data_IF_808258649310
#
_entry.id   IF_808258649310
#
_cell.length_a   1.000
_cell.length_b   1.000
_cell.length_c   1.000
_cell.angle_alpha   90.00
_cell.angle_beta   90.00
_cell.angle_gamma   90.00
#
_symmetry.space_group_name_H-M   'P 1'
#
loop_
_entity.id
_entity.type
_entity.pdbx_description
1 polymer ?
#
# COMPACT_ATOMS: atom_id res chain seq x y z
N UNK A 1 38.45 -1.76 -22.92
CA UNK A 1 37.63 -2.87 -23.00
C UNK A 1 36.38 -2.72 -22.02
N UNK A 2 35.64 -1.97 -23.00
CA UNK A 2 34.00 -1.68 -22.34
C UNK A 2 33.31 -2.67 -22.14
N UNK A 3 33.25 -3.20 -20.50
CA UNK A 3 32.39 -4.64 -19.99
C UNK A 3 30.83 -4.31 -20.18
N UNK A 4 30.30 -4.73 -21.24
CA UNK A 4 29.06 -4.52 -21.18
C UNK A 4 28.10 -5.36 -20.10
N UNK A 5 28.54 -4.69 -18.84
CA UNK A 5 27.89 -5.19 -18.16
C UNK A 5 26.10 -5.96 -18.24
N UNK A 6 26.19 -7.01 -18.89
CA UNK A 6 24.73 -7.57 -19.53
C UNK A 6 23.91 -7.44 -17.65
N UNK A 7 22.72 -6.63 -17.75
CA UNK A 7 21.95 -6.94 -16.61
C UNK A 7 21.11 -8.39 -16.34
N UNK A 8 21.51 -8.98 -15.39
CA UNK A 8 20.86 -10.06 -15.04
C UNK A 8 19.33 -9.97 -15.52
N UNK A 9 19.10 -11.39 -15.68
CA UNK A 9 17.61 -11.36 -16.03
C UNK A 9 16.47 -11.46 -15.09
N UNK A 10 15.15 -10.79 -15.40
CA UNK A 10 14.05 -10.80 -14.34
C UNK A 10 14.02 -12.49 -13.86
N UNK A 11 13.59 -12.45 -13.02
CA UNK A 11 13.47 -13.73 -12.43
C UNK A 11 11.97 -13.70 -11.80
N UNK A 12 11.90 -12.40 -11.16
CA UNK A 12 10.37 -12.11 -10.12
C UNK A 12 9.84 -10.36 -10.52
N UNK A 13 8.66 -10.13 -10.15
CA UNK A 13 8.10 -8.97 -10.32
C UNK A 13 7.40 -8.88 -8.74
N UNK A 14 7.73 -7.78 -7.90
CA UNK A 14 7.31 -7.97 -6.52
C UNK A 14 6.37 -6.35 -6.56
N UNK A 15 5.38 -6.76 -5.78
CA UNK A 15 4.31 -5.74 -6.29
C UNK A 15 3.74 -5.25 -4.98
N UNK A 16 3.77 -3.73 -4.49
CA UNK A 16 3.11 -3.47 -3.60
C UNK A 16 1.77 -3.48 -3.41
N UNK A 17 0.67 -3.62 -2.67
CA UNK A 17 -0.94 -3.65 -2.69
C UNK A 17 -1.43 -2.42 -2.83
N UNK A 18 -1.69 -1.93 -1.75
CA UNK A 18 -1.67 -0.49 -1.00
C UNK A 18 -1.30 0.52 -1.88
N UNK A 19 -2.61 1.11 -3.14
CA UNK A 19 -2.24 2.23 -3.88
C UNK A 19 -1.18 1.73 -5.10
N UNK A 20 -1.37 0.36 -5.41
CA UNK A 20 -0.87 -0.43 -6.75
C UNK A 20 -1.65 -1.57 -6.98
N UNK A 21 -1.82 -2.60 -6.43
CA UNK A 21 -2.72 -3.12 -6.29
C UNK A 21 -4.09 -3.18 -6.58
N UNK A 22 -4.47 -1.97 -5.34
CA UNK A 22 -5.76 -1.92 -4.67
C UNK A 22 -5.40 -0.69 -4.41
N UNK A 23 -7.00 0.23 -4.46
CA UNK A 23 -6.72 1.65 -4.37
C UNK A 23 -5.58 2.03 -3.24
N UNK A 24 -5.47 3.51 -2.78
CA UNK A 24 -4.36 3.68 -2.00
C UNK A 24 -6.15 3.74 -0.92
N UNK A 25 -5.25 3.59 0.54
CA UNK A 25 -6.13 3.67 1.35
C UNK A 25 -5.83 5.21 1.58
N UNK A 26 -5.09 6.14 1.57
CA UNK A 26 -4.82 7.51 1.56
C UNK A 26 -6.03 8.68 0.90
N UNK A 27 -6.65 8.15 -0.08
CA UNK A 27 -7.85 8.51 -0.58
C UNK A 27 -8.84 8.76 1.11
N UNK A 28 -9.02 7.68 1.24
CA UNK A 28 -9.82 7.89 2.40
C UNK A 28 -9.23 9.14 3.57
N UNK A 29 -8.00 8.61 3.78
CA UNK A 29 -7.34 9.98 4.75
C UNK A 29 -7.95 11.41 4.28
N UNK A 30 -7.63 11.58 3.05
CA UNK A 30 -8.18 12.88 2.34
C UNK A 30 -9.14 13.16 2.28
N UNK A 31 -10.55 12.61 2.18
CA UNK A 31 -12.14 12.60 2.97
C UNK A 31 -11.95 12.93 4.14
N UNK A 32 -11.60 12.17 4.89
CA UNK A 32 -11.69 12.51 6.27
C UNK A 32 -11.27 13.99 6.59
N UNK A 33 -9.72 14.42 6.22
CA UNK A 33 -9.05 16.06 6.81
C UNK A 33 -9.99 16.87 5.74
N UNK A 34 -10.85 16.80 4.83
CA UNK A 34 -11.74 17.68 4.75
C UNK A 34 -12.96 17.37 5.38
N UNK A 35 -13.46 16.57 5.78
CA UNK A 35 -14.64 16.54 7.09
C UNK A 35 -14.09 17.20 8.53
N UNK A 36 -12.78 17.24 8.68
CA UNK A 36 -12.23 17.70 9.70
C UNK A 36 -11.52 19.24 9.74
N UNK A 37 -11.55 19.46 8.47
CA UNK A 37 -11.56 21.13 8.13
C UNK A 37 -9.78 21.29 8.09
N UNK A 38 -8.69 19.80 8.32
CA UNK A 38 -7.96 19.70 7.90
C UNK A 38 -6.91 20.06 6.61
N UNK A 39 -5.68 20.84 6.15
CA UNK A 39 -5.17 20.87 5.24
C UNK A 39 -5.15 19.73 4.26
N UNK A 40 -5.18 19.90 2.68
CA UNK A 40 -5.02 18.58 2.18
C UNK A 40 -3.79 17.98 2.52
N UNK A 41 -3.50 16.85 3.07
CA UNK A 41 -2.09 15.64 3.28
C UNK A 41 -1.65 16.40 4.17
N UNK A 42 -2.23 16.57 5.51
CA UNK A 42 -1.75 17.02 6.62
C UNK A 42 -1.74 16.37 7.24
N UNK A 43 -2.35 14.61 7.21
CA UNK A 43 -2.33 13.75 8.11
C UNK A 43 -0.97 12.80 7.30
N UNK A 44 -0.71 12.76 6.27
CA UNK A 44 0.13 12.31 5.36
C UNK A 44 1.58 12.56 6.18
N UNK A 45 2.32 13.71 6.14
CA UNK A 45 3.92 13.66 6.75
C UNK A 45 3.68 13.11 8.26
N UNK A 46 2.81 12.98 8.77
CA UNK A 46 2.85 12.40 10.87
C UNK A 46 2.67 10.92 10.45
N UNK A 47 2.05 10.74 9.36
CA UNK A 47 2.08 8.86 9.52
C UNK A 47 3.62 8.30 8.78
N UNK A 48 4.01 9.14 8.65
CA UNK A 48 5.74 8.80 8.65
C UNK A 48 7.17 8.60 9.52
N UNK A 49 6.64 9.31 10.85
CA UNK A 49 7.27 9.94 11.46
C UNK A 49 7.87 8.66 12.47
N UNK A 50 7.75 7.36 12.60
CA UNK A 50 8.29 6.77 13.29
C UNK A 50 7.28 5.93 14.62
N UNK A 51 6.10 6.67 14.84
CA UNK A 51 5.23 6.21 15.81
C UNK A 51 4.13 4.72 15.45
N UNK A 52 3.06 4.94 16.17
CA UNK A 52 2.22 3.83 15.99
C UNK A 52 1.66 3.28 15.03
N UNK A 53 1.67 4.07 13.65
CA UNK A 53 1.69 3.05 12.21
C UNK A 53 2.40 2.41 11.97
N UNK A 54 4.06 2.48 12.47
CA UNK A 54 4.95 1.84 11.72
C UNK A 54 5.19 0.52 12.94
N UNK A 55 5.03 0.93 14.11
CA UNK A 55 4.87 -0.52 15.37
C UNK A 55 3.67 -1.19 14.75
N UNK A 56 2.46 -0.66 14.11
CA UNK A 56 1.52 -1.55 13.63
C UNK A 56 1.76 -2.18 12.96
N UNK A 57 2.64 -1.67 11.73
CA UNK A 57 2.40 -2.84 10.21
C UNK A 57 3.67 -3.61 10.65
N UNK A 58 4.41 -3.19 11.80
CA UNK A 58 6.02 -4.72 12.05
C UNK A 58 5.14 -5.48 12.76
N UNK A 59 3.83 -5.30 13.71
CA UNK A 59 3.17 -6.52 14.15
C UNK A 59 3.44 -6.18 15.79
N UNK A 60 4.34 -5.11 16.01
CA UNK A 60 3.90 -4.74 17.55
C UNK A 60 3.15 -4.44 17.93
N UNK A 61 2.35 -3.90 17.74
CA UNK A 61 1.07 -3.25 18.76
C UNK A 61 -0.32 -3.97 18.08
N UNK A 62 -1.29 -4.17 19.30
CA UNK A 62 -2.48 -5.08 19.26
C UNK A 62 -3.54 -3.60 18.66
N UNK A 63 -4.43 -4.59 17.42
CA UNK A 63 -5.14 -3.71 17.35
C UNK A 63 -5.81 -2.35 18.26
N UNK A 64 -6.31 -2.72 19.44
CA UNK A 64 -7.15 -1.63 20.29
C UNK A 64 -5.94 -0.27 20.88
N UNK A 65 -4.95 -1.09 21.15
CA UNK A 65 -3.88 0.11 21.74
C UNK A 65 -3.20 1.16 20.40
N UNK A 66 -3.58 0.24 19.50
CA UNK A 66 -3.06 1.15 17.90
C UNK A 66 -3.77 1.92 17.53
N UNK A 67 -5.34 2.25 18.55
CA UNK A 67 -6.55 2.84 17.32
C UNK A 67 -6.07 4.17 18.61
N UNK A 68 -5.48 3.67 19.97
CA UNK A 68 -5.50 4.91 21.04
C UNK A 68 -4.49 5.90 20.81
N UNK A 69 -3.46 5.23 20.69
CA UNK A 69 -2.27 5.68 20.29
C UNK A 69 -2.04 6.55 18.62
N UNK A 70 -2.44 6.30 17.47
CA UNK A 70 -2.40 6.38 16.40
C UNK A 70 -3.49 7.88 16.10
N UNK A 71 -4.74 7.83 16.95
CA UNK A 71 -5.61 8.97 17.42
C UNK A 71 -5.25 9.77 18.05
N UNK A 72 -3.99 9.48 19.29
CA UNK A 72 -3.45 10.48 20.02
C UNK A 72 -2.03 11.38 19.30
N UNK A 73 -1.47 10.61 18.66
CA UNK A 73 0.04 11.06 17.78
C UNK A 73 -0.83 12.10 17.01
N UNK A 74 -1.70 11.45 15.84
CA UNK A 74 -2.65 12.29 15.24
C UNK A 74 -3.12 13.73 15.36
N UNK A 75 -3.59 13.94 16.60
CA UNK A 75 -3.93 14.70 17.41
C UNK A 75 -3.10 16.08 18.30
N UNK A 76 -1.86 15.29 18.42
CA UNK A 76 -1.11 16.71 18.52
C UNK A 76 -0.78 17.77 17.56
N UNK A 77 -1.47 18.55 16.96
CA UNK A 77 -1.36 19.92 16.27
C UNK A 77 0.19 20.46 16.57
N UNK A 78 0.99 20.58 17.43
CA UNK A 78 2.28 20.88 18.15
C UNK A 78 3.30 20.04 16.88
N UNK A 79 3.32 18.89 17.06
CA UNK A 79 4.11 18.52 16.06
C UNK A 79 3.48 17.80 14.60
N UNK A 80 1.81 17.89 14.53
CA UNK A 80 1.60 17.38 12.89
C UNK A 80 1.45 19.19 12.06
N UNK A 81 1.41 20.53 13.08
CA UNK A 81 1.64 21.52 12.22
C UNK A 81 3.28 21.77 11.93
N UNK A 82 4.20 21.33 12.86
CA UNK A 82 5.98 21.07 12.62
C UNK A 82 6.05 20.29 11.26
N UNK A 83 5.45 19.37 11.56
CA UNK A 83 6.05 18.15 10.11
C UNK A 83 5.33 18.48 8.77
N UNK A 84 4.07 19.22 8.76
CA UNK A 84 3.38 19.41 7.43
C UNK A 84 3.93 20.82 7.22
N UNK A 85 4.95 21.41 8.21
CA UNK A 85 5.39 23.08 7.54
C UNK A 85 6.74 22.43 6.53
N UNK A 86 7.36 21.42 7.57
CA UNK A 86 8.55 20.81 6.59
C UNK A 86 8.72 20.27 5.36
N UNK A 87 6.78 19.43 5.15
CA UNK A 87 6.58 18.95 3.84
C UNK A 87 6.40 20.06 2.68
N UNK A 88 5.88 21.00 2.88
CA UNK A 88 5.17 21.98 1.81
C UNK A 88 6.46 22.51 1.85
N UNK A 89 7.88 22.98 2.53
CA UNK A 89 8.91 23.24 2.47
C UNK A 89 9.91 22.16 1.31
N UNK A 90 9.63 21.47 1.63
CA UNK A 90 10.30 20.37 0.55
C UNK A 90 9.71 20.23 -0.35
N UNK A 91 8.23 20.60 -1.01
CA UNK A 91 7.41 21.22 -2.52
C UNK A 91 7.70 21.77 -2.70
N UNK A 92 8.32 23.21 -1.84
CA UNK A 92 7.67 24.61 -2.66
C UNK A 92 6.79 24.97 -2.31
N UNK A 93 5.87 24.28 -1.88
CA UNK A 93 4.51 24.87 -1.85
C UNK A 93 4.11 25.61 -0.03
N UNK A 94 3.19 26.52 -0.24
CA UNK A 94 2.90 27.46 0.73
C UNK A 94 2.15 27.20 1.67
N UNK A 95 2.36 27.16 3.07
CA UNK A 95 1.66 26.96 4.12
C UNK A 95 0.35 27.43 4.52
N UNK A 96 -0.76 26.59 4.35
CA UNK A 96 -2.12 27.19 4.55
C UNK A 96 -2.05 27.62 6.17
N UNK A 97 -3.65 28.06 6.65
CA UNK A 97 -3.72 27.91 7.78
C UNK A 97 -4.10 27.39 8.34
N UNK A 98 -3.50 26.74 9.45
CA UNK A 98 -3.24 25.21 10.02
C UNK A 98 -3.57 25.43 11.35
N UNK A 99 -4.37 24.11 11.60
CA UNK A 99 -5.11 23.84 12.81
C UNK A 99 -4.60 24.14 14.04
N UNK A 100 -5.39 24.72 15.06
CA UNK A 100 -4.85 25.16 16.61
C UNK A 100 -4.95 23.85 17.57
N UNK A 101 -6.22 22.83 17.22
CA UNK A 101 -6.39 22.17 17.52
C UNK A 101 -7.47 21.20 16.89
N UNK A 102 -7.25 19.87 17.20
CA UNK A 102 -7.63 18.82 16.20
C UNK A 102 -8.24 17.14 16.68
N UNK A 103 -9.05 17.02 17.09
CA UNK A 103 -9.23 15.34 17.38
C UNK A 103 -9.54 14.25 16.41
N UNK A 104 -8.65 13.51 16.62
CA UNK A 104 -8.89 12.78 15.48
C UNK A 104 -8.82 10.81 16.23
N UNK A 105 -9.93 10.52 15.69
CA UNK A 105 -10.32 9.22 16.47
C UNK A 105 -9.43 7.80 15.27
N UNK A 106 -8.93 7.23 16.08
CA UNK A 106 -8.05 6.32 15.26
C UNK A 106 -8.66 5.65 15.00
N UNK A 107 -9.42 4.58 15.66
CA UNK A 107 -10.11 4.04 14.79
C UNK A 107 -11.24 3.92 13.80
N UNK A 108 -11.62 5.24 14.16
CA UNK A 108 -12.82 5.78 12.66
C UNK A 108 -11.36 5.82 11.34
N UNK A 109 -10.76 6.63 11.52
CA UNK A 109 -9.85 6.73 10.48
C UNK A 109 -9.15 5.81 9.75
N UNK A 110 -8.81 4.82 10.53
CA UNK A 110 -8.11 3.42 10.39
C UNK A 110 -9.37 2.49 9.43
N UNK A 111 -10.40 2.53 10.51
CA UNK A 111 -11.28 1.85 9.67
C UNK A 111 -11.99 2.27 8.02
N UNK A 112 -12.34 3.34 8.08
CA UNK A 112 -12.02 4.20 6.63
C UNK A 112 -10.62 3.87 5.32
N UNK A 113 -9.79 3.82 6.12
CA UNK A 113 -8.66 3.73 5.29
C UNK A 113 -8.81 1.99 4.86
N UNK A 114 -8.92 1.25 5.48
CA UNK A 114 -9.05 -0.13 5.55
C UNK A 114 -10.29 -1.10 4.80
N UNK A 115 -11.23 -0.02 5.08
CA UNK A 115 -12.29 -0.51 3.46
C UNK A 115 -12.73 -0.29 2.14
N UNK A 116 -11.68 0.60 1.85
CA UNK A 116 -11.30 0.77 0.35
C UNK A 116 -10.34 -0.14 -0.05
N UNK A 117 -11.03 -0.92 -1.02
CA UNK A 117 -9.89 -2.36 -1.26
C UNK A 117 -10.70 -2.54 -3.12
N UNK A 118 -10.60 -1.72 -3.67
CA UNK A 118 -11.04 -1.92 -4.92
C UNK A 118 -9.62 -1.57 -5.88
N UNK A 119 -9.54 -3.00 -6.55
CA UNK A 119 -8.22 -3.57 -7.42
C UNK A 119 -8.36 -2.45 -8.88
N UNK A 120 -6.93 -2.11 -8.99
CA UNK A 120 -6.61 -1.52 -10.32
C UNK A 120 -6.66 -2.53 -11.48
N UNK A 121 -7.52 -2.48 -12.45
CA UNK A 121 -7.68 -3.26 -13.48
C UNK A 121 -6.29 -3.51 -14.25
N UNK A 122 -5.81 -2.53 -14.84
CA UNK A 122 -4.87 -2.75 -15.38
C UNK A 122 -3.11 -3.35 -15.15
N UNK A 123 -3.44 -3.43 -13.52
CA UNK A 123 -2.32 -3.64 -12.73
C UNK A 123 -2.81 -5.59 -12.81
N UNK A 124 -4.12 -5.63 -12.46
CA UNK A 124 -5.20 -7.01 -12.19
C UNK A 124 -4.56 -7.84 -13.41
N UNK A 125 -5.07 -7.41 -14.68
CA UNK A 125 -4.54 -7.82 -15.81
C UNK A 125 -3.25 -7.56 -16.11
N UNK A 126 -2.58 -7.45 -15.95
CA UNK A 126 -0.75 -7.76 -15.63
C UNK A 126 -0.59 -8.66 -15.09
N UNK A 127 -1.05 -8.79 -13.84
CA UNK A 127 -0.86 -9.84 -12.82
C UNK A 127 -1.56 -11.20 -13.73
N UNK A 128 -1.95 -11.77 -14.24
CA UNK A 128 -2.68 -12.41 -15.00
C UNK A 128 -1.96 -13.09 -15.76
N UNK A 129 -1.83 -12.03 -16.59
CA UNK A 129 -0.59 -12.15 -17.54
C UNK A 129 0.43 -12.89 -17.12
N UNK A 130 1.37 -11.95 -16.67
CA UNK A 130 2.64 -12.47 -16.07
C UNK A 130 2.51 -14.38 -15.22
N UNK A 131 0.88 -14.66 -15.05
CA UNK A 131 0.40 -15.92 -14.00
C UNK A 131 0.39 -16.72 -15.39
N UNK A 132 0.25 -16.36 -15.99
CA UNK A 132 0.06 -17.10 -17.64
C UNK A 132 1.25 -17.47 -18.21
N UNK A 133 2.12 -16.41 -18.19
CA UNK A 133 3.33 -16.70 -19.04
C UNK A 133 4.34 -17.73 -18.18
N UNK A 134 3.83 -17.97 -17.15
CA UNK A 134 4.97 -18.90 -15.92
C UNK A 134 6.53 -18.60 -16.30
N UNK A 135 6.93 -17.35 -16.54
CA UNK A 135 8.12 -16.73 -16.90
C UNK A 135 8.76 -16.32 -15.17
N UNK A 136 8.17 -15.77 -14.68
CA UNK A 136 8.52 -15.01 -13.61
C UNK A 136 7.54 -15.37 -12.03
N UNK A 137 8.67 -15.43 -11.18
CA UNK A 137 7.76 -15.42 -9.47
C UNK A 137 7.12 -14.09 -9.50
N UNK A 138 5.37 -14.41 -8.85
CA UNK A 138 5.00 -12.95 -8.51
C UNK A 138 4.76 -13.15 -7.04
N UNK A 139 5.21 -11.91 -6.82
CA UNK A 139 5.37 -11.77 -4.85
C UNK A 139 4.09 -10.22 -4.60
N UNK A 140 4.00 -10.43 -3.59
CA UNK A 140 3.26 -9.06 -2.43
C UNK A 140 4.14 -8.61 -1.70
N UNK A 141 4.40 -7.60 -1.69
CA UNK A 141 5.67 -7.11 -1.29
C UNK A 141 5.19 -5.66 0.11
N UNK A 142 4.42 -5.61 0.96
CA UNK A 142 3.51 -4.68 1.54
C UNK A 142 3.59 -4.62 3.12
N UNK A 143 2.84 -3.43 3.13
CA UNK A 143 3.42 -3.20 4.77
C UNK A 143 1.58 -3.23 5.01
N UNK A 144 0.64 -4.16 6.17
CA UNK A 144 -0.07 -4.99 6.06
C UNK A 144 -0.20 -5.18 7.13
N UNK A 145 -1.64 -5.88 7.90
CA UNK A 145 -2.12 -5.94 9.24
C UNK A 145 -2.35 -7.50 9.59
N UNK A 146 -1.73 -8.51 8.63
CA UNK A 146 -2.90 -10.08 9.00
C UNK A 146 -2.84 -10.66 10.28
N UNK A 147 -1.43 -10.30 10.94
CA UNK A 147 -0.95 -10.68 12.28
C UNK A 147 -2.00 -10.27 12.70
N UNK A 148 -2.55 -8.68 13.24
CA UNK A 148 -3.72 -8.28 14.00
C UNK A 148 -4.70 -9.05 13.68
N UNK A 149 -5.26 -9.24 12.56
CA UNK A 149 -6.69 -9.73 11.95
C UNK A 149 -6.55 -10.79 12.75
N UNK A 150 -5.62 -12.18 12.88
CA UNK A 150 -5.04 -13.48 13.35
C UNK A 150 -5.92 -13.04 14.66
N UNK A 151 -5.12 -12.62 15.26
CA UNK A 151 -5.06 -11.88 16.78
C UNK A 151 -6.13 -11.97 17.07
N UNK A 152 -6.95 -10.80 16.55
CA UNK A 152 -8.65 -10.04 16.80
C UNK A 152 -9.54 -11.35 16.26
N UNK A 153 -9.18 -12.49 15.44
CA UNK A 153 -10.32 -13.21 15.32
C UNK A 153 -10.30 -14.41 15.72
N UNK A 154 -8.96 -14.52 16.48
CA UNK A 154 -8.59 -15.60 16.97
C UNK A 154 -8.50 -15.58 18.80
N UNK A 155 -9.52 -13.80 19.68
CA UNK A 155 -9.75 -13.43 20.54
C UNK A 155 -10.05 -14.77 21.26
N UNK A 156 -10.01 -15.35 22.41
CA UNK A 156 -10.54 -16.52 23.46
C UNK A 156 -11.90 -16.20 23.40
N UNK A 157 -13.29 -16.92 24.04
CA UNK A 157 -14.07 -16.43 24.59
C UNK A 157 -14.08 -15.75 25.55
N UNK A 158 -12.95 -15.77 26.67
CA UNK A 158 -12.97 -15.45 27.83
C UNK A 158 -12.05 -13.87 28.12
N UNK A 159 -12.24 -13.82 26.45
CA UNK A 159 -11.58 -12.35 26.54
C UNK A 159 -11.86 -11.39 26.10
N UNK A 160 -13.45 -11.96 25.01
CA UNK A 160 -14.21 -11.21 24.36
C UNK A 160 -15.24 -9.93 24.76
N UNK A 161 -15.01 -9.66 26.15
CA UNK A 161 -15.89 -8.37 26.52
C UNK A 161 -14.88 -7.53 27.18
N UNK A 162 -14.05 -7.93 26.71
CA UNK A 162 -12.53 -6.89 27.18
C UNK A 162 -12.32 -5.77 26.79
N UNK A 163 -13.40 -5.58 25.44
CA UNK A 163 -13.79 -4.32 24.80
C UNK A 163 -15.02 -3.93 24.24
N UNK A 164 -14.94 -2.83 24.10
CA UNK A 164 -16.72 -2.15 23.27
C UNK A 164 -16.99 -3.01 22.36
N UNK A 165 -16.24 -3.51 21.74
CA UNK A 165 -17.26 -4.29 20.49
C UNK A 165 -16.47 -6.25 20.19
N UNK A 166 -17.35 -6.48 19.89
CA UNK A 166 -16.92 -7.70 19.78
C UNK A 166 -16.34 -8.27 18.69
N UNK A 167 -15.20 -9.16 18.83
CA UNK A 167 -14.33 -9.15 17.67
C UNK A 167 -14.52 -9.19 16.43
N UNK A 168 -15.78 -10.15 16.16
CA UNK A 168 -16.57 -10.27 14.73
C UNK A 168 -17.00 -8.91 13.96
N UNK A 169 -17.34 -8.18 14.94
CA UNK A 169 -17.83 -6.78 15.12
C UNK A 169 -16.68 -5.61 14.90
N UNK A 170 -15.87 -6.04 15.35
CA UNK A 170 -14.44 -5.11 14.85
C UNK A 170 -13.97 -5.44 13.14
N UNK A 171 -13.86 -6.95 13.11
CA UNK A 171 -13.69 -7.33 11.36
C UNK A 171 -14.79 -6.91 11.10
N UNK A 172 -15.58 -6.89 10.79
CA UNK A 172 -16.86 -6.09 9.91
C UNK A 172 -16.89 -5.06 9.43
N UNK A 173 -16.18 -3.94 10.87
CA UNK A 173 -15.88 -2.68 10.76
C UNK A 173 -14.88 -2.00 10.06
N UNK A 174 -13.81 -2.42 10.02
CA UNK A 174 -12.68 -2.87 9.31
C UNK A 174 -12.53 -3.37 7.96
N UNK A 175 -13.73 -3.99 7.61
CA UNK A 175 -13.79 -4.62 6.40
C UNK A 175 -12.78 -6.27 5.54
N UNK A 176 -12.95 -6.47 6.95
CA UNK A 176 -11.85 -7.76 6.86
C UNK A 176 -12.64 -8.83 7.49
N UNK A 177 -13.93 -9.28 7.50
CA UNK A 177 -15.16 -10.12 7.96
C UNK A 177 -14.98 -11.39 7.36
N UNK A 178 -16.08 -11.96 7.42
CA UNK A 178 -15.84 -13.69 6.83
C UNK A 178 -15.57 -13.60 5.30
N UNK A 179 -16.55 -12.65 4.96
CA UNK A 179 -16.50 -12.73 2.97
C UNK A 179 -15.24 -12.18 2.57
N UNK A 180 -14.86 -11.31 3.25
CA UNK A 180 -12.98 -10.93 2.76
C UNK A 180 -12.01 -11.87 3.27
N UNK A 181 -11.62 -12.02 4.59
CA UNK A 181 -10.93 -13.11 4.85
C UNK A 181 -9.43 -11.83 5.47
N UNK A 182 -10.11 -11.07 6.04
CA UNK A 182 -9.26 -10.27 6.39
C UNK A 182 -8.53 -8.85 5.74
N UNK A 183 -7.58 -8.35 5.82
CA UNK A 183 -6.62 -7.65 5.06
C UNK A 183 -5.50 -7.90 4.29
N UNK A 184 -5.79 -9.34 4.16
CA UNK A 184 -4.82 -10.09 2.45
C UNK A 184 -5.80 -11.27 2.59
N UNK A 185 -6.77 -11.05 2.06
CA UNK A 185 -7.95 -12.21 2.26
C UNK A 185 -7.81 -13.04 0.85
N UNK A 186 -8.44 -14.57 0.51
CA UNK A 186 -7.79 -14.88 -0.16
C UNK A 186 -8.13 -14.81 -1.75
N UNK A 187 -9.08 -13.71 -2.06
CA UNK A 187 -8.45 -13.38 -3.23
C UNK A 187 -7.50 -12.07 -3.85
N UNK A 188 -7.25 -11.92 -2.60
CA UNK A 188 -6.00 -10.94 -2.86
C UNK A 188 -4.13 -11.53 -3.14
N UNK A 189 -4.47 -12.73 -1.89
CA UNK A 189 -3.92 -13.94 -2.20
C UNK A 189 -3.31 -14.68 -3.06
N UNK A 190 -4.35 -15.38 -3.47
CA UNK A 190 -4.29 -16.29 -5.11
C UNK A 190 -3.81 -15.60 -6.33
N UNK A 191 -3.52 -14.62 -6.07
CA UNK A 191 -3.15 -13.44 -7.40
C UNK A 191 -1.56 -13.53 -7.00
N UNK A 192 -0.85 -14.00 -6.29
CA UNK A 192 0.69 -14.21 -6.24
C UNK A 192 1.12 -15.75 -5.59
N UNK A 193 2.49 -15.46 -5.70
CA UNK A 193 3.33 -16.87 -5.48
C UNK A 193 3.59 -17.53 -3.94
N UNK A 194 3.66 -15.75 -3.53
CA UNK A 194 4.04 -15.42 -2.22
C UNK A 194 3.71 -14.01 -1.71
N UNK A 195 3.25 -14.10 -0.32
CA UNK A 195 2.52 -12.88 0.34
C UNK A 195 3.76 -12.24 1.36
N UNK A 196 4.55 -11.43 1.36
CA UNK A 196 5.59 -11.20 2.10
C UNK A 196 4.67 -9.80 3.05
N UNK A 197 4.01 -9.64 4.16
CA UNK A 197 3.23 -9.02 4.99
C UNK A 197 4.33 -8.72 6.24
N UNK A 198 4.19 -7.12 6.37
CA UNK A 198 5.42 -6.75 7.32
C UNK A 198 4.91 -6.91 8.75
N UNK A 199 3.30 -7.16 9.18
CA UNK A 199 3.28 -7.68 10.45
C UNK A 199 3.63 -8.89 10.83
N UNK A 200 3.63 -9.91 9.55
CA UNK A 200 4.20 -11.25 10.15
C UNK A 200 5.72 -11.19 10.14
N UNK A 201 6.35 -10.85 8.86
CA UNK A 201 8.06 -10.76 9.23
C UNK A 201 8.47 -9.97 10.29
N UNK A 202 7.86 -8.97 10.64
CA UNK A 202 8.18 -8.20 11.90
C UNK A 202 9.16 -6.75 11.27
N UNK A 203 9.26 -6.64 9.89
CA UNK A 203 9.86 -5.79 9.27
C UNK A 203 9.08 -4.88 8.10
N UNK A 204 9.24 -3.94 7.69
CA UNK A 204 8.21 -3.35 7.07
C UNK A 204 9.37 -1.95 5.81
N UNK A 205 8.71 -1.73 4.84
CA UNK A 205 8.91 -0.77 4.10
C UNK A 205 9.14 0.43 4.39
N UNK A 206 10.70 1.05 4.40
CA UNK A 206 11.23 0.89 3.72
C UNK A 206 12.39 0.23 4.14
N UNK A 207 12.80 -0.26 5.27
CA UNK A 207 13.70 -1.38 6.16
C UNK A 207 14.13 -2.01 5.22
N UNK A 208 15.27 -2.31 4.76
CA UNK A 208 16.07 -2.93 3.70
C UNK A 208 16.15 -4.53 4.29
N UNK A 209 15.51 -4.98 5.43
CA UNK A 209 15.73 -5.97 6.15
C UNK A 209 14.24 -7.14 5.62
N UNK A 210 13.09 -6.19 5.26
CA UNK A 210 12.04 -7.01 4.38
C UNK A 210 11.92 -7.52 3.27
N UNK A 211 12.60 -6.24 2.64
CA UNK A 211 13.26 -6.71 0.90
C UNK A 211 14.30 -7.94 0.69
N UNK A 212 15.03 -7.86 1.58
CA UNK A 212 16.65 -9.10 1.89
C UNK A 212 15.34 -10.48 2.15
N UNK A 213 14.77 -10.32 3.20
CA UNK A 213 13.86 -11.07 3.29
C UNK A 213 12.66 -11.99 2.05
N UNK A 214 12.03 -11.26 1.38
CA UNK A 214 11.19 -11.18 0.43
C UNK A 214 12.41 -11.78 -0.74
N UNK A 215 13.62 -11.47 -0.73
CA UNK A 215 14.59 -12.10 -1.81
C UNK A 215 14.58 -13.28 -1.40
N UNK A 216 15.31 -13.81 -0.04
CA UNK A 216 15.76 -14.45 0.35
C UNK A 216 14.50 -15.81 -0.27
N UNK A 217 13.30 -15.61 0.31
CA UNK A 217 11.97 -16.37 0.71
C UNK A 217 11.47 -16.92 -0.70
N UNK A 218 12.29 -16.13 -1.95
CA UNK A 218 11.79 -16.40 -3.24
C UNK A 218 12.68 -16.82 -3.90
N UNK A 219 13.86 -16.85 -3.71
CA UNK A 219 15.27 -17.71 -4.18
C UNK A 219 15.32 -17.04 -5.35
N UNK A 220 15.64 -15.78 -4.94
CA UNK A 220 15.66 -14.20 -6.76
C UNK A 220 17.18 -13.69 -5.17
N UNK A 221 17.61 -13.10 -6.57
CA UNK A 221 18.68 -11.66 -6.33
C UNK A 221 17.68 -10.60 -6.21
N UNK A 222 18.23 -9.51 -5.73
CA UNK A 222 17.56 -8.54 -5.65
C UNK A 222 17.93 -7.87 -7.61
N UNK A 223 18.90 -7.96 -7.85
CA UNK A 223 19.09 -7.46 -9.36
C UNK A 223 18.04 -8.56 -10.72
N UNK A 224 17.60 -9.62 -10.17
CA UNK A 224 16.67 -10.44 -10.97
C UNK A 224 15.44 -9.79 -10.48
N UNK A 225 15.12 -8.71 -9.57
CA UNK A 225 13.85 -7.78 -9.40
C UNK A 225 13.69 -6.77 -9.75
N UNK A 226 12.18 -6.62 -10.29
CA UNK A 226 11.34 -5.68 -10.62
C UNK A 226 10.32 -5.27 -9.68
N UNK A 227 10.50 -4.45 -9.19
CA UNK A 227 9.32 -4.06 -7.87
C UNK A 227 8.72 -2.26 -8.11
N UNK A 228 7.40 -2.69 -8.29
CA UNK A 228 6.31 -1.53 -8.60
C UNK A 228 5.87 -1.36 -7.10
N UNK A 229 5.68 0.08 -6.86
CA UNK A 229 5.18 0.77 -5.38
C UNK A 229 4.84 2.18 -5.75
N UNK A 230 4.36 2.47 -4.99
CA UNK A 230 3.74 4.03 -5.08
C UNK A 230 4.94 5.07 -4.27
N UNK A 231 5.18 5.00 -3.41
CA UNK A 231 6.12 5.39 -2.40
C UNK A 231 7.63 5.30 -2.97
N UNK A 232 7.63 7.02 -3.18
CA UNK A 232 9.38 7.05 -3.47
C UNK A 232 10.76 6.30 -2.42
N UNK A 233 10.33 6.64 -1.22
CA UNK A 233 10.97 6.12 0.03
C UNK A 233 11.32 4.45 -0.20
N UNK A 234 9.89 3.58 -0.55
CA UNK A 234 9.92 2.33 -0.83
C UNK A 234 11.17 2.04 -1.70
N UNK A 235 10.93 2.88 -3.17
CA UNK A 235 11.70 2.32 -4.19
C UNK A 235 12.97 2.87 -3.93
N UNK A 236 13.32 3.92 -3.26
CA UNK A 236 14.56 4.17 -3.03
C UNK A 236 15.79 3.35 -2.30
N UNK A 237 15.07 2.65 -1.52
CA UNK A 237 15.60 1.44 -0.83
C UNK A 237 15.58 -0.10 -1.95
N UNK A 238 14.69 -0.26 -2.44
CA UNK A 238 14.90 -1.21 -3.50
C UNK A 238 15.69 -0.85 -4.18
N UNK A 239 15.91 0.16 -5.31
CA UNK A 239 17.09 0.66 -5.81
C UNK A 239 18.96 0.57 -5.16
N UNK A 240 18.97 0.75 -3.87
CA UNK A 240 19.83 0.52 -3.22
C UNK A 240 20.58 -1.18 -2.87
N UNK A 241 19.17 -1.85 -2.78
CA UNK A 241 19.99 -2.57 -2.80
C UNK A 241 19.70 -3.69 -4.18
N UNK A 242 19.63 -2.96 -5.46
CA UNK A 242 20.17 -3.44 -7.05
C UNK A 242 18.73 -3.91 -7.48
N UNK A 243 17.49 -3.87 -6.84
CA UNK A 243 16.36 -3.79 -7.93
C UNK A 243 16.32 -2.63 -9.12
N UNK A 244 15.54 -3.44 -9.62
CA UNK A 244 15.08 -2.45 -10.83
C UNK A 244 13.46 -1.80 -10.24
N UNK A 245 13.17 -0.81 -10.55
CA UNK A 245 12.22 -0.52 -9.62
C UNK A 245 11.25 0.50 -10.88
N UNK A 246 9.81 0.23 -10.65
CA UNK A 246 8.56 1.07 -11.21
C UNK A 246 7.91 1.95 -10.25
N UNK A 247 7.82 3.11 -10.47
CA UNK A 247 7.09 3.78 -9.93
C UNK A 247 5.49 3.80 -10.22
N UNK A 248 4.43 3.56 -9.30
CA UNK A 248 3.48 3.79 -9.53
C UNK A 248 2.74 5.02 -8.86
N UNK A 249 2.42 5.87 -10.14
CA UNK A 249 1.98 7.34 -9.28
C UNK A 249 0.19 7.38 -9.67
N UNK A 250 -0.38 7.50 -8.64
CA UNK A 250 -1.54 7.63 -9.08
C UNK A 250 -1.55 9.10 -9.25
N UNK A 251 -1.91 9.67 -9.96
CA UNK A 251 -2.23 10.97 -10.18
C UNK A 251 -2.84 11.03 -9.50
N UNK A 252 -2.63 11.57 -8.93
CA UNK A 252 -3.55 12.33 -7.62
C UNK A 252 -3.81 13.28 -8.47
N UNK A 253 -4.68 12.92 -8.55
CA UNK A 253 -6.00 13.52 -9.30
C UNK A 253 -6.32 14.78 -8.56
N UNK A 254 -6.40 15.70 -9.07
CA UNK A 254 -6.66 16.61 -8.43
C UNK A 254 -8.17 16.43 -8.45
N UNK A 255 -8.31 16.11 -7.46
CA UNK A 255 -9.52 16.31 -6.74
C UNK A 255 -10.79 16.21 -6.65
N UNK A 256 -11.30 16.28 -7.71
CA UNK A 256 -12.82 16.30 -7.63
C UNK A 256 -13.55 15.25 -7.83
N UNK A 257 -13.70 14.96 -7.62
CA UNK A 257 -14.45 14.02 -7.83
C UNK A 257 -13.84 12.33 -7.69
N UNK A 258 -14.39 11.66 -7.73
CA UNK A 258 -14.16 10.66 -8.17
C UNK A 258 -13.58 9.89 -9.25
N UNK A 259 -13.32 10.10 -10.26
CA UNK A 259 -12.75 10.05 -11.30
C UNK A 259 -10.89 10.53 -11.29
N UNK A 260 -10.51 8.84 -10.73
CA UNK A 260 -8.96 8.74 -10.69
C UNK A 260 -8.62 8.82 -12.21
N UNK A 261 -7.54 9.47 -12.83
CA UNK A 261 -7.31 9.32 -13.85
C UNK A 261 -6.51 8.13 -13.76
N UNK A 262 -6.92 7.23 -14.98
CA UNK A 262 -6.47 5.47 -15.34
C UNK A 262 -5.51 5.50 -16.45
N UNK A 263 -4.97 6.66 -16.06
CA UNK A 263 -3.32 6.77 -17.11
C UNK A 263 -2.10 6.71 -16.08
N UNK A 264 -2.08 6.55 -14.88
CA UNK A 264 -0.84 6.15 -14.29
C UNK A 264 -0.56 4.53 -13.77
N UNK A 265 -1.78 3.85 -13.92
CA UNK A 265 -1.52 2.63 -13.72
C UNK A 265 -1.15 1.87 -15.32
N UNK A 266 -1.52 2.29 -16.39
CA UNK A 266 -0.95 2.09 -17.13
C UNK A 266 0.53 2.22 -17.96
N UNK A 267 0.80 3.44 -17.45
CA UNK A 267 1.94 3.64 -17.77
C UNK A 267 3.13 3.19 -16.79
N UNK A 268 2.78 2.63 -15.78
CA UNK A 268 3.61 1.52 -14.90
C UNK A 268 3.44 0.01 -15.46
N UNK A 269 2.45 -0.83 -16.12
CA UNK A 269 2.22 -1.81 -16.70
C UNK A 269 3.54 -1.66 -18.78
N UNK A 270 3.45 -0.64 -19.10
CA UNK A 270 3.88 -0.26 -20.20
C UNK A 270 5.56 -0.47 -19.74
N UNK A 271 5.70 0.58 -18.74
CA UNK A 271 7.56 -0.05 -18.17
C UNK A 271 7.41 -1.35 -18.10
N UNK A 272 6.75 -1.78 -17.03
CA UNK A 272 6.93 -3.29 -16.87
C UNK A 272 6.94 -3.95 -18.13
N UNK A 273 6.18 -3.81 -19.07
CA UNK A 273 6.17 -4.71 -20.48
C UNK A 273 7.74 -4.69 -21.01
N UNK A 274 8.40 -3.17 -21.11
CA UNK A 274 9.48 -3.26 -21.51
C UNK A 274 10.35 -3.57 -21.07
N UNK A 275 10.55 -3.57 -19.73
CA UNK A 275 11.69 -4.40 -18.81
C UNK A 275 11.67 -6.15 -18.83
N UNK A 276 10.44 -6.22 -19.29
CA UNK A 276 10.35 -7.91 -19.33
C UNK A 276 10.12 -8.37 -20.57
N UNK A 277 9.84 -7.62 -21.77
CA UNK A 277 9.95 -8.46 -22.73
C UNK A 277 8.06 -9.29 -23.23
N UNK A 278 7.49 -9.28 -22.53
CA UNK A 278 6.26 -9.71 -22.85
C UNK A 278 5.27 -8.92 -22.30
N UNK A 279 4.12 -8.67 -23.36
CA UNK A 279 3.15 -7.95 -23.69
C UNK A 279 2.14 -8.13 -22.55
N UNK A 280 1.81 -7.22 -21.49
CA UNK A 280 0.75 -7.07 -20.69
C UNK A 280 -0.65 -6.79 -20.72
N UNK A 281 -0.42 -5.67 -21.44
CA UNK A 281 -1.62 -4.49 -21.92
C UNK A 281 -2.61 -5.37 -22.92
N UNK A 282 -3.53 -5.37 -23.18
CA UNK A 282 -4.84 -5.60 -24.07
C UNK A 282 -4.46 -4.61 -25.00
N UNK A 283 -4.77 -4.89 -26.47
CA UNK A 283 -4.67 -3.93 -27.85
C UNK A 283 -5.69 -2.82 -27.77
N UNK A 284 -7.25 -2.79 -27.01
CA UNK A 284 -7.89 -2.08 -26.73
C UNK A 284 -7.30 -0.96 -25.37
N UNK A 285 -6.56 -1.65 -24.70
CA UNK A 285 -6.27 -0.49 -23.57
C UNK A 285 -4.90 0.15 -23.60
N UNK A 286 -4.27 0.05 -25.42
CA UNK A 286 -3.18 0.77 -25.49
C UNK A 286 -3.60 1.88 -26.34
N UNK A 287 -4.81 2.65 -26.79
CA UNK A 287 -5.31 3.30 -27.29
C UNK A 287 -5.63 4.23 -25.85
N UNK A 288 -5.23 5.60 -26.30
CA UNK A 288 -5.47 6.63 -25.20
C UNK A 288 -6.66 6.98 -24.76
N UNK A 289 -7.38 6.95 -25.88
CA UNK A 289 -8.69 7.33 -25.64
C UNK A 289 -10.29 6.36 -25.34
N UNK A 290 -9.25 4.69 -25.00
CA UNK A 290 -10.39 4.08 -24.37
C UNK A 290 -9.78 3.67 -23.16
N UNK A 291 -11.29 3.82 -22.22
CA UNK A 291 -11.59 3.24 -21.26
C UNK A 291 -11.05 2.54 -20.85
N UNK A 292 -10.68 1.82 -19.19
CA UNK A 292 -10.27 0.50 -18.92
C UNK A 292 -11.89 -0.97 -19.58
N UNK A 293 -10.96 -1.32 -21.11
CA UNK A 293 -12.12 -2.23 -21.61
C UNK A 293 -12.34 -3.55 -20.74
N UNK A 294 -13.84 -3.55 -20.33
CA UNK A 294 -14.57 -4.92 -19.77
C UNK A 294 -14.30 -5.02 -18.77
N UNK A 295 -15.66 -4.89 -18.06
CA UNK A 295 -16.32 -5.89 -16.56
C UNK A 295 -15.11 -7.24 -16.84
N UNK A 296 -14.21 -7.41 -16.05
CA UNK A 296 -13.68 -8.44 -15.50
C UNK A 296 -14.53 -9.19 -14.48
N UNK A 297 -15.52 -10.11 -14.84
CA UNK A 297 -16.04 -10.84 -13.54
C UNK A 297 -15.08 -11.72 -13.01
N UNK A 298 -15.21 -11.60 -12.19
CA UNK A 298 -14.84 -12.59 -10.85
C UNK A 298 -15.95 -13.37 -10.32
#
# INVERSE_FOLDING_TARGET
MNATTTSSPIKAVFFDIGGVVIKSPLIAMHVYEREKGLPKDWLNPNLGQGGAWQRFERGELELYPFYSLFGEELSDTGLGNRYYREWCQSKNENVPTLPESVKIDGRELFGRMMRSSEFDPYILSAIHKLRESKRFRIVALTNNYSAQYERVRDTPPSQQGAHKFSPEAELEFLGWGKDTGGPAGPKIRALFDDFVDSSVVGSRKPEPAIYQYACKANGVNPNEVVFLDDLGLNLKTAQQLGMRTIRFTXXXXXXXXXDVPIGGSRKSVEQLEQLIGIPLLNSEDKNPNSGPGGKSKL
#
